data_IF_494601060239
#
_entry.id   IF_494601060239
#
_cell.length_a   1.000
_cell.length_b   1.000
_cell.length_c   1.000
_cell.angle_alpha   90.00
_cell.angle_beta   90.00
_cell.angle_gamma   90.00
#
_symmetry.space_group_name_H-M   'P 1'
#
loop_
_entity.id
_entity.type
_entity.pdbx_description
1 polymer ?
#
# COMPACT_ATOMS: atom_id res chain seq x y z
N UNK A 1 5.63 -22.21 -28.50
CA UNK A 1 4.70 -21.84 -27.95
C UNK A 1 5.67 -21.07 -27.12
N UNK A 2 5.32 -19.48 -26.90
CA UNK A 2 5.58 -18.67 -25.34
C UNK A 2 4.62 -18.57 -24.45
N UNK A 3 5.63 -19.41 -23.69
CA UNK A 3 4.94 -19.48 -21.99
C UNK A 3 4.65 -18.24 -21.75
N UNK A 4 2.97 -18.02 -21.48
CA UNK A 4 2.67 -16.30 -20.84
C UNK A 4 2.72 -16.78 -19.18
N UNK A 5 4.34 -15.57 -19.54
CA UNK A 5 4.12 -15.09 -17.98
C UNK A 5 3.61 -14.40 -17.29
N UNK A 6 2.59 -15.31 -16.27
CA UNK A 6 1.66 -14.68 -15.49
C UNK A 6 2.10 -13.34 -15.11
N UNK A 7 1.22 -12.47 -15.33
CA UNK A 7 1.04 -11.22 -14.87
C UNK A 7 0.35 -10.90 -13.48
N UNK A 8 0.79 -11.78 -12.79
CA UNK A 8 0.00 -10.92 -10.95
C UNK A 8 0.45 -9.66 -10.48
N UNK A 9 -0.07 -8.82 -10.01
CA UNK A 9 0.86 -7.49 -9.47
C UNK A 9 0.84 -6.12 -10.29
N UNK A 10 0.29 -6.69 -11.80
CA UNK A 10 0.61 -5.34 -12.23
C UNK A 10 -0.38 -4.38 -11.71
N UNK A 11 -0.37 -3.54 -11.18
CA UNK A 11 -1.85 -1.96 -10.71
C UNK A 11 -1.30 -1.17 -11.85
N UNK A 12 -2.43 -1.47 -13.08
CA UNK A 12 -2.49 -0.34 -13.72
C UNK A 12 -3.62 0.29 -14.04
N UNK A 13 -3.64 1.78 -13.82
CA UNK A 13 -4.61 2.57 -13.61
C UNK A 13 -4.60 3.01 -15.16
N UNK A 14 -5.69 3.43 -15.71
CA UNK A 14 -6.15 3.73 -16.74
C UNK A 14 -6.97 5.19 -16.85
N UNK A 15 -5.94 6.20 -16.98
CA UNK A 15 -6.61 7.55 -17.13
C UNK A 15 -6.94 7.98 -18.51
N UNK A 16 -8.42 8.23 -18.78
CA UNK A 16 -9.06 8.88 -19.80
C UNK A 16 -9.00 10.56 -19.75
N UNK A 17 -8.31 11.48 -20.95
CA UNK A 17 -8.13 12.61 -20.63
C UNK A 17 -8.53 13.16 -22.13
N UNK A 18 -9.90 13.25 -22.42
CA UNK A 18 -10.60 14.11 -23.39
C UNK A 18 -9.58 15.01 -24.12
N UNK A 19 -9.35 15.08 -25.10
CA UNK A 19 -8.62 16.14 -26.30
C UNK A 19 -9.29 17.21 -27.16
N UNK A 20 -10.44 16.32 -27.60
CA UNK A 20 -11.60 17.14 -28.95
C UNK A 20 -13.00 16.66 -28.01
N UNK A 21 -13.89 17.87 -28.19
CA UNK A 21 -14.87 17.25 -27.62
C UNK A 21 -15.74 18.18 -28.64
N UNK A 22 -16.99 17.61 -29.29
CA UNK A 22 -18.18 17.97 -30.12
C UNK A 22 -19.27 17.68 -29.80
N UNK A 23 -19.99 18.78 -30.47
CA UNK A 23 -21.80 19.52 -29.88
C UNK A 23 -21.44 20.67 -29.04
N UNK A 24 -22.29 21.36 -28.69
CA UNK A 24 -22.95 21.92 -28.23
C UNK A 24 -23.70 22.31 -27.27
N UNK A 25 -24.01 23.41 -26.18
CA UNK A 25 -24.61 23.46 -24.94
C UNK A 25 -24.28 21.90 -24.22
N UNK A 26 -25.18 21.55 -23.64
CA UNK A 26 -25.35 20.08 -22.44
C UNK A 26 -24.78 18.81 -23.76
N UNK A 27 -25.02 18.78 -24.81
CA UNK A 27 -24.98 17.81 -25.92
C UNK A 27 -23.02 17.49 -25.73
N UNK A 28 -22.79 18.08 -25.34
CA UNK A 28 -21.04 17.69 -25.87
C UNK A 28 -20.08 16.98 -25.19
N UNK A 29 -19.76 15.82 -26.60
CA UNK A 29 -19.17 14.30 -26.46
C UNK A 29 -17.94 14.61 -26.56
N UNK A 30 -16.85 13.87 -25.83
CA UNK A 30 -15.75 13.74 -26.66
C UNK A 30 -15.63 12.73 -27.69
N UNK A 31 -15.35 13.52 -28.56
CA UNK A 31 -14.50 12.74 -30.06
C UNK A 31 -12.81 11.93 -30.01
N UNK A 32 -12.64 12.79 -29.28
CA UNK A 32 -11.18 12.41 -28.86
C UNK A 32 -10.54 12.84 -27.73
N UNK A 33 -9.80 10.92 -27.14
CA UNK A 33 -9.45 11.41 -26.01
C UNK A 33 -7.80 10.54 -26.03
N UNK A 34 -7.07 10.78 -24.86
CA UNK A 34 -5.74 10.24 -24.37
C UNK A 34 -6.25 9.31 -23.53
N UNK A 35 -5.93 7.85 -23.91
CA UNK A 35 -5.65 6.94 -22.82
C UNK A 35 -4.03 6.42 -22.28
N UNK A 36 -4.16 7.19 -21.04
CA UNK A 36 -3.03 6.92 -20.27
C UNK A 36 -2.87 5.65 -19.61
N UNK A 37 -2.25 4.50 -20.10
CA UNK A 37 -2.27 3.05 -18.94
C UNK A 37 -0.69 3.68 -18.21
N UNK A 38 -1.17 4.30 -17.04
CA UNK A 38 0.04 3.78 -16.15
C UNK A 38 0.62 2.71 -15.36
N UNK A 39 1.61 1.84 -16.03
CA UNK A 39 2.19 0.65 -15.65
C UNK A 39 2.96 0.88 -14.25
N UNK A 40 3.05 0.38 -13.57
CA UNK A 40 3.89 -0.10 -12.09
C UNK A 40 3.92 0.95 -11.46
N UNK A 41 3.23 1.68 -10.36
CA UNK A 41 3.54 1.93 -8.91
C UNK A 41 5.07 1.18 -8.58
N UNK A 42 5.74 1.75 -8.07
CA UNK A 42 6.93 1.42 -7.16
C UNK A 42 6.11 1.94 -6.01
N UNK A 43 6.62 1.12 -4.84
CA UNK A 43 6.26 1.12 -3.61
C UNK A 43 7.51 2.26 -3.11
N UNK A 44 7.49 4.07 -3.08
CA UNK A 44 8.38 4.45 -2.94
C UNK A 44 8.99 4.38 -1.10
N UNK A 45 9.80 4.27 -1.97
CA UNK A 45 10.83 3.46 -0.34
C UNK A 45 9.98 2.79 0.92
N UNK A 46 9.79 1.74 1.31
CA UNK A 46 9.68 0.71 2.32
C UNK A 46 9.95 1.35 3.40
N UNK A 47 11.59 1.98 3.36
CA UNK A 47 12.32 2.37 4.47
C UNK A 47 11.22 3.40 5.31
N UNK A 48 10.44 4.54 4.63
CA UNK A 48 9.64 5.31 5.10
C UNK A 48 8.60 4.84 6.87
N UNK A 49 7.92 3.84 5.96
CA UNK A 49 6.99 3.27 6.77
C UNK A 49 7.47 2.58 7.80
N UNK A 50 8.38 1.64 8.21
CA UNK A 50 9.58 1.19 8.85
C UNK A 50 9.53 2.24 10.10
N UNK A 51 10.20 2.74 9.46
CA UNK A 51 11.09 4.12 10.60
C UNK A 51 9.60 4.98 11.26
N UNK A 52 8.81 5.09 10.23
CA UNK A 52 7.58 5.79 10.92
C UNK A 52 6.54 5.14 12.32
N UNK A 53 6.97 3.18 12.08
CA UNK A 53 6.65 2.39 13.22
C UNK A 53 7.26 2.39 14.15
N UNK A 54 8.50 2.80 13.89
CA UNK A 54 9.77 2.75 14.99
C UNK A 54 9.63 3.80 15.83
N UNK A 55 9.18 5.66 15.30
CA UNK A 55 8.62 6.43 15.52
C UNK A 55 7.30 6.45 16.95
N UNK A 56 6.25 5.74 16.35
CA UNK A 56 5.25 5.38 16.81
C UNK A 56 5.12 4.82 18.34
N UNK A 57 6.15 3.66 18.34
CA UNK A 57 6.73 2.56 19.24
C UNK A 57 7.20 3.41 20.23
N UNK A 58 8.25 4.12 20.50
CA UNK A 58 8.66 4.94 21.01
C UNK A 58 8.07 6.54 21.58
N UNK A 59 6.71 6.79 20.60
CA UNK A 59 5.91 8.03 20.90
C UNK A 59 4.70 8.06 21.86
N UNK A 60 3.94 7.10 21.23
CA UNK A 60 2.35 6.77 21.26
C UNK A 60 2.10 6.20 22.96
N UNK A 61 3.05 5.66 23.56
CA UNK A 61 2.68 5.12 24.88
C UNK A 61 3.64 6.15 25.97
N UNK A 62 3.64 7.46 26.65
CA UNK A 62 4.50 7.79 27.29
C UNK A 62 4.79 6.84 28.62
N UNK A 63 5.80 6.31 28.75
CA UNK A 63 6.31 5.55 29.67
C UNK A 63 7.36 4.51 30.05
N UNK A 64 8.39 4.46 30.58
CA UNK A 64 9.96 3.82 30.66
C UNK A 64 9.84 3.00 30.06
N UNK A 65 10.84 2.47 28.78
CA UNK A 65 11.55 1.09 28.03
C UNK A 65 10.50 0.43 27.44
N UNK A 66 10.31 0.76 26.05
CA UNK A 66 9.85 -0.66 25.01
C UNK A 66 7.95 -0.51 25.15
N UNK A 67 7.32 0.74 26.03
CA UNK A 67 6.21 0.75 26.08
C UNK A 67 5.15 -0.23 25.48
N UNK A 68 5.17 0.22 24.09
CA UNK A 68 3.85 -1.07 23.15
C UNK A 68 4.53 -2.27 23.55
N UNK A 69 5.63 -2.67 22.88
CA UNK A 69 5.81 -4.07 22.94
C UNK A 69 5.66 -4.89 24.54
N UNK A 70 5.93 -3.79 25.45
CA UNK A 70 5.60 -4.75 26.80
C UNK A 70 4.22 -4.45 27.11
N UNK A 71 3.33 -3.86 26.56
CA UNK A 71 1.89 -4.18 26.38
C UNK A 71 1.48 -5.54 25.65
N UNK A 72 1.98 -5.27 24.16
CA UNK A 72 1.58 -5.95 23.25
C UNK A 72 2.53 -8.19 23.65
N UNK A 73 3.20 -7.82 24.51
CA UNK A 73 3.88 -9.04 25.10
C UNK A 73 3.28 -9.54 26.16
N UNK A 74 2.56 -8.96 26.76
CA UNK A 74 1.33 -9.29 28.08
C UNK A 74 0.15 -10.08 27.86
N UNK A 75 0.03 -9.78 26.10
CA UNK A 75 -1.52 -10.13 25.79
C UNK A 75 -2.66 -9.22 26.40
N UNK A 76 -2.25 -8.17 27.26
CA UNK A 76 -3.52 -7.24 27.04
C UNK A 76 -3.90 -6.49 26.36
N UNK A 77 -2.98 -6.03 25.45
CA UNK A 77 -3.45 -5.20 23.95
C UNK A 77 -4.00 -5.89 23.09
N UNK A 78 -4.87 -5.63 22.51
CA UNK A 78 -5.19 -6.11 20.79
C UNK A 78 -4.29 -5.11 19.93
N UNK A 79 -3.73 -5.83 19.39
CA UNK A 79 -3.23 -4.97 18.29
C UNK A 79 -4.01 -5.22 16.74
N UNK A 80 -4.76 -4.24 16.00
CA UNK A 80 -5.35 -4.86 14.37
C UNK A 80 -5.21 -3.79 13.67
N UNK A 81 -4.33 -3.94 12.56
CA UNK A 81 -3.77 -3.26 11.44
C UNK A 81 -4.34 -3.42 10.18
N UNK A 82 -5.56 -2.71 9.49
CA UNK A 82 -5.99 -2.62 8.83
C UNK A 82 -5.47 -2.09 7.04
N UNK A 83 -5.79 -3.13 6.36
CA UNK A 83 -5.15 -2.37 5.06
C UNK A 83 -6.07 -2.59 3.70
N UNK A 84 -6.09 -2.01 2.79
CA UNK A 84 -6.47 -2.20 1.50
C UNK A 84 -6.26 -3.85 0.98
N UNK A 85 -6.80 -4.32 0.24
CA UNK A 85 -6.13 -5.01 -0.80
C UNK A 85 -5.55 -5.36 -1.50
N UNK A 86 -4.99 -4.01 -1.45
CA UNK A 86 -3.82 -3.33 -2.75
C UNK A 86 -2.39 -3.54 -1.97
N UNK A 87 -1.58 -4.43 -3.11
CA UNK A 87 -0.41 -4.92 -2.19
C UNK A 87 0.86 -3.97 -2.51
N UNK A 88 0.59 -2.71 -2.61
CA UNK A 88 1.15 -1.50 -2.31
C UNK A 88 1.43 -1.40 -0.50
N UNK A 89 -0.32 -0.53 -0.26
CA UNK A 89 -0.65 -0.56 0.89
C UNK A 89 -0.57 -1.58 1.82
N UNK A 90 -0.35 -3.45 1.58
CA UNK A 90 -0.65 -4.26 2.19
C UNK A 90 1.16 -4.20 2.76
N UNK A 91 1.89 -3.99 1.84
CA UNK A 91 3.56 -4.13 1.75
C UNK A 91 3.50 -2.64 2.60
N UNK A 92 3.07 -1.30 2.72
CA UNK A 92 3.10 -0.41 3.99
C UNK A 92 3.05 -0.75 5.43
N UNK A 93 2.29 -1.36 5.41
CA UNK A 93 0.70 -1.21 6.55
C UNK A 93 2.08 -2.35 7.14
N UNK A 94 2.54 -3.85 6.19
CA UNK A 94 3.40 -4.84 6.98
C UNK A 94 4.91 -4.38 7.31
N UNK A 95 5.57 -3.18 6.64
CA UNK A 95 6.22 -2.38 7.03
C UNK A 95 6.22 -1.59 8.64
N UNK A 96 5.29 -1.15 8.54
CA UNK A 96 4.43 0.00 9.02
C UNK A 96 4.66 -1.23 10.79
N UNK A 97 4.28 -2.29 10.68
CA UNK A 97 3.87 -3.25 11.71
C UNK A 97 5.72 -3.53 12.17
N UNK A 98 6.06 -4.43 11.37
CA UNK A 98 7.67 -4.35 11.01
C UNK A 98 8.47 -3.06 12.30
N UNK A 99 7.96 -1.69 11.56
CA UNK A 99 9.04 -1.16 12.61
C UNK A 99 8.02 -0.95 14.32
N UNK A 100 7.23 -0.88 14.28
CA UNK A 100 6.17 -0.88 15.47
C UNK A 100 6.58 -1.91 16.41
N UNK A 101 6.61 -3.02 16.29
CA UNK A 101 6.79 -4.18 16.43
C UNK A 101 8.11 -4.76 16.88
N UNK A 102 9.11 -4.29 16.19
CA UNK A 102 10.47 -4.58 16.35
C UNK A 102 10.86 -5.92 15.58
N UNK A 103 10.30 -6.38 14.21
CA UNK A 103 9.99 -7.78 14.08
C UNK A 103 11.40 -8.00 13.54
N UNK A 104 12.11 -8.97 13.85
CA UNK A 104 13.37 -9.34 13.17
C UNK A 104 13.22 -9.90 11.48
N UNK A 105 13.61 -9.94 10.54
CA UNK A 105 13.68 -10.71 9.13
C UNK A 105 13.24 -9.63 8.23
N UNK A 106 13.50 -10.11 6.69
CA UNK A 106 12.84 -9.20 5.81
C UNK A 106 10.74 -9.50 5.78
N UNK A 107 10.37 -8.48 5.36
CA UNK A 107 9.41 -7.70 4.92
C UNK A 107 8.74 -9.64 4.32
N UNK A 108 8.17 -10.88 4.40
CA UNK A 108 7.47 -11.84 3.87
C UNK A 108 6.85 -11.03 2.94
N UNK A 109 6.88 -11.81 1.88
CA UNK A 109 5.86 -10.94 0.69
C UNK A 109 4.68 -11.31 1.21
N UNK A 110 3.42 -10.70 2.20
CA UNK A 110 2.13 -11.14 2.11
C UNK A 110 1.32 -11.08 1.05
N UNK A 111 1.50 -12.71 0.17
CA UNK A 111 0.58 -12.62 -0.81
C UNK A 111 -0.38 -13.43 -0.84
N UNK A 112 -1.65 -12.84 -0.19
CA UNK A 112 -2.45 -13.68 -0.30
C UNK A 112 -3.29 -13.22 -1.32
N UNK A 113 -3.20 -14.27 -2.24
CA UNK A 113 -3.91 -14.30 -3.48
C UNK A 113 -5.50 -14.97 -2.83
N UNK A 114 -6.30 -14.01 -3.23
CA UNK A 114 -8.03 -14.90 -3.39
C UNK A 114 -8.13 -15.74 -4.69
N UNK A 115 -8.38 -16.99 -4.70
CA UNK A 115 -7.89 -17.77 -5.56
C UNK A 115 -9.45 -17.58 -6.18
#
# INVERSE_FOLDING_TARGET
>A
MAQGGNFSGIYMKVQLKPLKWDGEGEEKRPVEALMILKYGGVLTHVTLAEELGRFFRYNMYPGEGTGLLRLHSTYRHDLKIYSSDEGRVQMSAAAFAKGLLDLEGQLTPILVFPS
#
